data_IF_220510999088
#
_entry.id   IF_220510999088
#
_cell.length_a   1.000
_cell.length_b   1.000
_cell.length_c   1.000
_cell.angle_alpha   90.00
_cell.angle_beta   90.00
_cell.angle_gamma   90.00
#
_symmetry.space_group_name_H-M   'P 1'
#
loop_
_entity.id
_entity.type
_entity.pdbx_description
1 polymer ?
#
# COMPACT_ATOMS: atom_id res chain seq x y z
N UNK A 1 -2.15 -3.58 -22.80
CA UNK A 1 -1.48 -3.25 -21.49
C UNK A 1 -0.58 -4.05 -20.67
N UNK A 2 0.73 -3.76 -20.34
CA UNK A 2 1.90 -3.56 -19.57
C UNK A 2 1.37 -5.25 -18.41
N UNK A 3 0.75 -4.40 -17.65
CA UNK A 3 0.05 -5.12 -16.27
C UNK A 3 -0.46 -6.15 -16.64
N UNK A 4 -0.96 -6.33 -17.70
CA UNK A 4 -2.26 -7.64 -18.09
C UNK A 4 -0.68 -8.79 -18.13
N UNK A 5 0.08 -8.39 -19.43
CA UNK A 5 1.40 -9.00 -19.69
C UNK A 5 1.76 -9.65 -18.37
N UNK A 6 2.41 -8.93 -17.18
CA UNK A 6 3.26 -9.28 -16.09
C UNK A 6 2.17 -10.40 -15.27
N UNK A 7 0.69 -10.17 -15.36
CA UNK A 7 0.00 -11.04 -14.47
C UNK A 7 -0.08 -12.50 -15.25
N UNK A 8 -0.26 -12.33 -16.42
CA UNK A 8 -0.71 -13.58 -17.87
C UNK A 8 0.50 -14.67 -17.30
N UNK A 9 2.33 -13.72 -17.54
CA UNK A 9 3.30 -14.40 -17.13
C UNK A 9 3.58 -15.15 -15.65
N UNK A 10 3.53 -14.43 -14.74
CA UNK A 10 3.62 -14.36 -13.65
C UNK A 10 2.71 -15.14 -12.70
N UNK A 11 0.95 -15.02 -13.25
CA UNK A 11 -0.34 -15.20 -12.16
C UNK A 11 0.30 -15.02 -10.99
N UNK A 12 0.23 -13.65 -10.10
CA UNK A 12 0.10 -13.86 -9.10
C UNK A 12 -0.81 -14.12 -8.50
N UNK A 13 -1.17 -14.31 -7.17
CA UNK A 13 -2.27 -14.53 -5.98
C UNK A 13 -2.76 -13.23 -5.40
N UNK A 14 -1.70 -12.69 -5.28
CA UNK A 14 -1.87 -11.52 -4.42
C UNK A 14 -1.13 -10.53 -5.22
N UNK A 15 -1.85 -9.26 -5.23
CA UNK A 15 -1.28 -7.62 -5.65
C UNK A 15 -1.84 -6.70 -5.09
N UNK A 16 -0.65 -5.65 -4.52
CA UNK A 16 -0.67 -4.68 -3.79
C UNK A 16 -0.79 -3.50 -4.97
N UNK A 17 -1.14 -2.58 -4.19
CA UNK A 17 -1.43 -1.09 -5.63
C UNK A 17 -1.57 0.00 -4.82
N UNK A 18 -0.85 1.12 -5.43
CA UNK A 18 -1.45 2.45 -4.69
C UNK A 18 -3.05 2.45 -4.16
N UNK A 19 -3.48 3.31 -3.42
CA UNK A 19 -4.60 4.10 -2.83
C UNK A 19 -5.30 4.98 -4.08
N UNK A 20 -6.79 5.03 -4.29
CA UNK A 20 -6.96 5.20 -5.48
C UNK A 20 -7.44 6.85 -5.55
N UNK A 21 -7.58 7.23 -4.05
CA UNK A 21 -7.49 8.69 -4.02
C UNK A 21 -6.45 9.13 -3.40
N UNK A 22 -4.71 8.72 -3.67
CA UNK A 22 -4.25 9.38 -3.19
C UNK A 22 -3.75 10.89 -3.97
N UNK A 23 -3.07 11.54 -3.57
CA UNK A 23 -2.72 12.93 -4.02
C UNK A 23 -1.87 13.15 -5.40
N UNK A 24 -1.39 12.22 -5.66
CA UNK A 24 -0.47 11.88 -6.40
C UNK A 24 -1.07 11.27 -7.76
N UNK A 25 -1.55 11.40 -8.88
CA UNK A 25 -2.07 11.61 -9.84
C UNK A 25 -1.28 10.12 -10.37
N UNK A 26 -0.42 9.92 -10.49
CA UNK A 26 0.03 8.44 -11.33
C UNK A 26 -0.19 7.59 -10.29
N UNK A 27 -0.45 7.46 -8.83
CA UNK A 27 -0.79 6.76 -7.92
C UNK A 27 -2.56 6.31 -8.23
N UNK A 28 -3.40 7.08 -8.75
CA UNK A 28 -4.46 6.78 -9.09
C UNK A 28 -4.77 6.23 -10.46
N UNK A 29 -3.86 6.75 -11.66
CA UNK A 29 -3.74 5.53 -12.65
C UNK A 29 -2.99 4.11 -13.06
N UNK A 30 -2.26 4.17 -11.52
CA UNK A 30 -1.42 2.82 -11.72
C UNK A 30 -2.94 1.87 -10.81
N UNK A 31 -3.47 2.91 -9.72
CA UNK A 31 -4.24 2.02 -9.04
C UNK A 31 -5.59 1.11 -10.22
N UNK A 32 -6.01 2.64 -10.87
CA UNK A 32 -7.29 2.04 -11.99
C UNK A 32 -6.68 1.15 -13.03
N UNK A 33 -5.53 1.24 -13.08
CA UNK A 33 -4.74 0.29 -14.67
C UNK A 33 -4.22 -1.18 -13.56
N UNK A 34 -4.22 -1.04 -12.78
CA UNK A 34 -4.06 -2.54 -11.62
C UNK A 34 -5.51 -3.17 -11.52
N UNK A 35 -6.35 -2.40 -11.32
CA UNK A 35 -7.74 -3.03 -10.74
C UNK A 35 -8.49 -3.38 -11.91
N UNK A 36 -7.92 -3.16 -13.24
CA UNK A 36 -8.92 -3.25 -14.39
C UNK A 36 -8.31 -4.54 -15.16
N UNK A 37 -7.13 -4.75 -14.36
CA UNK A 37 -6.08 -5.87 -15.10
C UNK A 37 -6.67 -6.90 -14.13
N UNK A 38 -7.14 -6.87 -13.19
CA UNK A 38 -7.53 -7.58 -12.08
C UNK A 38 -8.85 -8.16 -12.37
N UNK A 39 -9.60 -7.60 -12.86
CA UNK A 39 -10.55 -8.55 -13.56
C UNK A 39 -10.67 -9.77 -13.95
N UNK A 40 -11.95 -10.78 -13.39
CA UNK A 40 -11.72 -12.07 -13.70
C UNK A 40 -11.70 -12.45 -15.35
N UNK A 41 -10.40 -13.50 -15.66
CA UNK A 41 -10.50 -14.34 -17.48
C UNK A 41 -9.67 -15.16 -17.02
N UNK A 42 -9.95 -16.13 -17.78
CA UNK A 42 -9.70 -17.74 -18.20
C UNK A 42 -7.89 -17.65 -18.31
N UNK A 43 -7.25 -16.37 -18.50
CA UNK A 43 -5.19 -16.85 -18.49
C UNK A 43 -4.78 -16.85 -16.81
N UNK A 44 -5.55 -16.08 -15.92
CA UNK A 44 -4.98 -15.68 -14.14
C UNK A 44 -6.11 -15.56 -13.37
N UNK A 45 -6.22 -15.68 -12.17
CA UNK A 45 -7.13 -15.50 -11.18
C UNK A 45 -6.33 -14.47 -10.21
N UNK A 46 -6.79 -13.16 -9.76
CA UNK A 46 -6.19 -12.53 -8.15
C UNK A 46 -6.93 -13.00 -7.70
N UNK A 47 -6.33 -13.30 -6.38
CA UNK A 47 -7.24 -13.96 -5.64
C UNK A 47 -7.67 -12.10 -4.34
N UNK A 48 -6.31 -11.86 -4.15
CA UNK A 48 -6.60 -10.75 -3.29
C UNK A 48 -5.74 -9.13 -3.84
N UNK A 49 -6.36 -8.66 -3.87
CA UNK A 49 -6.13 -6.69 -4.33
C UNK A 49 -6.12 -6.08 -3.09
N UNK A 50 -5.33 -5.36 -2.80
CA UNK A 50 -4.70 -4.88 -1.80
C UNK A 50 -4.14 -3.34 -1.82
N UNK A 51 -4.96 -2.46 -1.20
CA UNK A 51 -4.43 -0.99 -1.26
C UNK A 51 -3.43 -0.38 -0.32
N UNK A 52 -2.25 -0.17 -0.57
CA UNK A 52 -1.64 0.68 0.44
C UNK A 52 -1.78 2.00 0.43
N UNK A 53 -1.16 2.50 1.83
CA UNK A 53 -0.49 4.20 1.94
C UNK A 53 0.41 4.63 1.57
N UNK A 54 0.30 5.78 0.82
CA UNK A 54 2.15 6.87 0.93
C UNK A 54 2.03 7.92 1.81
N UNK A 55 2.91 7.90 2.39
CA UNK A 55 3.18 9.24 2.96
C UNK A 55 3.27 10.18 2.58
N UNK A 56 2.66 11.63 2.51
CA UNK A 56 2.57 12.56 1.54
C UNK A 56 2.30 12.59 0.41
N UNK A 57 1.12 11.28 0.39
CA UNK A 57 0.02 11.10 -0.55
C UNK A 57 -1.27 10.97 -0.36
N UNK A 58 -1.17 10.16 0.20
CA UNK A 58 -2.40 9.43 1.33
C UNK A 58 -2.59 10.05 1.99
N UNK A 59 -1.78 10.61 3.10
CA UNK A 59 -2.06 12.00 4.23
C UNK A 59 -2.36 13.26 3.79
N UNK A 60 -2.16 13.35 2.69
CA UNK A 60 -2.30 14.89 2.05
C UNK A 60 -3.21 14.64 1.06
N UNK A 61 -4.10 13.55 0.70
CA UNK A 61 -5.04 13.82 -0.03
C UNK A 61 -6.28 14.94 0.31
N UNK A 62 -6.94 15.23 -0.58
CA UNK A 62 -8.06 16.22 -0.45
C UNK A 62 -8.89 15.41 0.58
N UNK A 63 -9.25 16.51 1.63
CA UNK A 63 -10.22 16.14 2.46
C UNK A 63 -11.62 15.94 2.11
N UNK A 64 -11.90 14.48 2.30
CA UNK A 64 -13.19 14.38 1.79
C UNK A 64 -13.18 12.89 2.34
N UNK A 65 -14.72 13.30 3.31
CA UNK A 65 -14.89 11.95 4.61
C UNK A 65 -15.13 10.52 3.66
N UNK A 66 -15.50 10.63 2.46
CA UNK A 66 -15.65 9.36 1.23
C UNK A 66 -14.00 9.15 0.83
N UNK A 67 -13.57 9.59 1.00
CA UNK A 67 -11.66 9.80 0.25
C UNK A 67 -10.69 9.21 1.39
N UNK A 68 -10.92 9.08 2.74
CA UNK A 68 -10.33 8.89 3.57
C UNK A 68 -9.43 7.38 3.44
N UNK A 69 -8.26 7.07 3.85
CA UNK A 69 -7.19 5.92 4.01
C UNK A 69 -8.32 5.25 5.05
N UNK A 70 -8.97 3.84 4.82
CA UNK A 70 -9.60 3.42 6.29
C UNK A 70 -9.04 1.88 5.84
N UNK A 71 -7.85 1.99 6.58
CA UNK A 71 -7.53 -0.12 6.06
C UNK A 71 -8.52 -0.67 7.24
N UNK A 72 -8.51 -2.02 6.51
CA UNK A 72 -9.13 -3.27 7.01
C UNK A 72 -8.54 -4.56 7.50
N UNK A 73 -7.41 -4.76 6.62
CA UNK A 73 -6.03 -5.36 6.76
C UNK A 73 -5.04 -5.03 7.70
N UNK A 74 -4.74 -5.55 8.30
CA UNK A 74 -3.52 -5.49 9.25
C UNK A 74 -2.37 -6.56 8.89
N UNK A 75 -1.21 -6.69 9.06
CA UNK A 75 -0.14 -7.77 8.75
C UNK A 75 0.84 -6.93 9.83
N UNK A 76 0.90 -7.66 10.89
CA UNK A 76 2.53 -7.97 11.86
C UNK A 76 3.63 -7.80 10.92
N UNK A 77 4.50 -7.39 11.36
CA UNK A 77 5.43 -6.80 10.79
C UNK A 77 6.74 -6.52 11.90
N UNK A 78 6.30 -6.58 12.98
CA UNK A 78 7.15 -6.61 14.30
C UNK A 78 8.81 -7.23 13.96
N UNK A 79 8.71 -8.96 13.69
CA UNK A 79 9.94 -9.13 13.39
C UNK A 79 10.80 -8.98 12.08
N UNK A 80 10.29 -7.91 11.19
CA UNK A 80 10.58 -7.45 10.10
C UNK A 80 10.97 -5.91 10.05
N UNK A 81 10.92 -5.53 11.12
CA UNK A 81 11.09 -3.90 11.61
C UNK A 81 12.39 -3.75 11.32
N UNK A 82 13.48 -4.62 11.84
CA UNK A 82 14.92 -4.23 11.15
C UNK A 82 15.01 -4.40 9.72
N UNK A 83 14.42 -5.04 8.90
CA UNK A 83 14.31 -5.42 7.71
C UNK A 83 14.22 -4.20 6.96
N UNK A 84 13.02 -3.50 7.17
CA UNK A 84 11.86 -2.13 6.83
C UNK A 84 12.76 -1.08 7.07
N UNK A 85 13.52 -1.38 8.04
CA UNK A 85 14.57 -0.12 8.27
C UNK A 85 15.80 -0.21 7.10
N UNK A 86 16.22 -1.20 7.16
CA UNK A 86 17.53 -1.61 6.00
C UNK A 86 16.88 -1.05 4.14
N UNK A 87 15.42 -1.87 3.93
CA UNK A 87 15.08 -0.93 2.99
C UNK A 87 14.88 0.32 2.93
N UNK A 88 14.31 1.04 3.97
CA UNK A 88 14.19 2.59 3.86
C UNK A 88 15.47 2.95 3.32
N UNK A 89 16.24 2.91 3.98
CA UNK A 89 18.22 3.26 3.81
C UNK A 89 18.42 2.88 1.99
N UNK A 90 17.78 1.75 1.49
CA UNK A 90 18.17 2.10 0.11
C UNK A 90 17.37 3.05 -0.28
N UNK A 91 16.32 3.57 -0.29
CA UNK A 91 15.66 4.65 -0.68
C UNK A 91 15.52 6.06 0.10
N UNK A 92 16.92 6.57 0.62
CA UNK A 92 17.47 7.65 1.64
C UNK A 92 17.56 8.99 0.69
N UNK A 93 17.07 8.81 -0.70
CA UNK A 93 17.33 10.11 -1.34
C UNK A 93 15.63 10.68 -1.45
N UNK A 94 14.88 9.92 -1.69
CA UNK A 94 13.06 9.81 -1.30
C UNK A 94 12.68 10.46 0.24
N UNK A 95 13.36 9.70 1.11
CA UNK A 95 13.50 10.10 2.55
C UNK A 95 13.44 11.63 2.83
N UNK A 96 13.00 12.47 3.37
CA UNK A 96 13.08 13.92 3.79
C UNK A 96 13.00 14.11 5.24
N UNK A 97 13.62 15.09 5.88
CA UNK A 97 13.64 15.41 7.35
C UNK A 97 12.57 15.71 8.08
N UNK A 98 12.58 15.08 9.35
CA UNK A 98 11.10 15.18 10.19
C UNK A 98 11.33 16.68 10.16
N UNK A 99 9.99 17.42 10.29
CA UNK A 99 8.98 16.85 10.44
C UNK A 99 7.52 15.90 9.18
N UNK A 100 8.80 16.41 8.18
CA UNK A 100 7.85 16.13 6.85
C UNK A 100 7.08 14.34 7.04
N UNK A 101 6.09 13.57 6.41
CA UNK A 101 5.39 12.40 6.53
C UNK A 101 6.27 11.30 6.26
N UNK A 102 7.02 11.72 5.13
CA UNK A 102 7.90 10.58 4.40
C UNK A 102 9.78 10.68 5.38
N UNK A 103 9.89 10.92 6.48
CA UNK A 103 10.60 11.28 7.48
C UNK A 103 10.76 9.68 7.74
N UNK A 104 12.02 8.96 7.41
CA UNK A 104 12.21 7.77 8.44
C UNK A 104 11.42 7.53 9.98
N UNK A 105 11.76 8.45 10.90
CA UNK A 105 10.86 8.74 11.97
C UNK A 105 8.89 8.39 12.16
N UNK A 106 9.08 9.51 11.05
CA UNK A 106 7.17 9.19 10.41
C UNK A 106 6.77 7.82 10.34
N UNK A 107 7.39 7.35 9.21
CA UNK A 107 6.92 6.33 8.83
C UNK A 107 7.91 4.90 10.02
N UNK A 108 8.22 5.21 10.54
CA UNK A 108 8.28 4.19 11.76
C UNK A 108 7.31 4.51 12.74
N UNK A 109 6.85 5.49 13.07
CA UNK A 109 5.77 6.19 14.00
C UNK A 109 4.74 5.29 13.55
N UNK A 110 3.67 5.87 11.95
CA UNK A 110 2.91 4.78 11.20
C UNK A 110 2.49 3.61 11.23
N UNK A 111 3.93 2.74 11.05
CA UNK A 111 3.64 1.95 11.49
C UNK A 111 3.16 1.21 12.98
N UNK A 112 4.07 1.69 14.11
CA UNK A 112 2.90 1.91 15.52
C UNK A 112 2.10 2.14 15.41
N UNK A 113 1.33 3.48 14.70
CA UNK A 113 -0.12 3.61 15.02
C UNK A 113 -0.72 2.95 14.58
N UNK A 114 -0.78 1.89 13.28
CA UNK A 114 -1.30 0.91 12.56
C UNK A 114 -1.39 -0.26 13.67
N UNK A 115 -0.22 -0.70 14.08
CA UNK A 115 0.07 -1.89 15.21
C UNK A 115 -0.68 -1.06 15.99
N UNK A 116 -0.68 -0.20 17.15
CA UNK A 116 -1.72 -0.28 18.00
C UNK A 116 -3.29 -0.19 17.93
N UNK A 117 -3.80 0.02 16.70
CA UNK A 117 -5.23 0.16 16.41
C UNK A 117 -5.78 -1.42 16.03
N UNK A 118 -4.98 -2.25 16.21
CA UNK A 118 -5.25 -3.56 15.95
C UNK A 118 -4.62 -4.75 17.29
N UNK A 119 -4.02 -3.85 18.28
CA UNK A 119 -3.51 -4.49 19.40
C UNK A 119 -1.93 -5.20 19.24
N UNK A 120 -1.57 -5.05 18.10
CA UNK A 120 0.30 -5.53 18.00
C UNK A 120 1.13 -3.98 17.62
N UNK A 121 2.58 -4.77 18.01
CA UNK A 121 3.52 -3.72 18.05
C UNK A 121 3.88 -2.84 16.86
N UNK A 122 3.72 -3.24 15.46
CA UNK A 122 3.86 -2.84 14.10
C UNK A 122 3.30 -3.38 13.26
N UNK A 123 2.63 -2.32 12.21
CA UNK A 123 1.57 -3.23 11.22
C UNK A 123 1.94 -2.28 10.07
N UNK A 124 1.97 -3.01 8.86
CA UNK A 124 1.55 -2.42 7.72
C UNK A 124 -0.30 -2.73 7.42
N UNK A 125 -0.73 -1.78 7.28
CA UNK A 125 -2.25 -1.71 7.01
C UNK A 125 -2.31 -1.47 5.40
N UNK A 126 -3.67 -2.09 5.02
CA UNK A 126 -4.18 -2.04 3.98
C UNK A 126 -5.53 -2.39 3.71
N UNK A 127 -6.21 -1.55 2.43
CA UNK A 127 -7.33 -2.09 2.31
C UNK A 127 -7.82 -2.84 1.45
N UNK A 128 -8.64 -3.66 1.73
CA UNK A 128 -8.94 -4.97 1.31
C UNK A 128 -10.09 -4.34 -0.41
N UNK A 129 -8.98 -4.41 -1.34
CA UNK A 129 -10.18 -4.43 -2.73
C UNK A 129 -11.00 -5.40 -3.25
N UNK A 130 -10.31 -6.40 -3.17
CA UNK A 130 -10.55 -7.67 -3.71
C UNK A 130 -10.65 -9.08 -2.64
N UNK A 131 -11.26 -9.79 -2.46
CA UNK A 131 -10.11 -11.03 -1.23
C UNK A 131 -11.21 -12.26 -1.37
N UNK A 132 -10.34 -13.13 -2.54
CA UNK A 132 -11.65 -14.86 -2.98
C UNK A 132 -10.80 -15.39 -2.08
N UNK A 133 -11.61 -16.62 -1.22
CA UNK A 133 -10.83 -17.32 -0.50
C UNK A 133 -11.56 -18.94 -1.24
#
# INVERSE_FOLDING_TARGET
NKIIGCFKKYKPDIVYTHYEHDLNIDHYHTFFSTYVACRPNNNYLIKNLLSFEIPSSTDWGIPDKNKIFCPNYFVDIKSFMKTKKKLLDCYKYELKQAPHSRSFKNIISLSNYRGGVVGIENAEAFIVNKIVV
#
